data_IF_908457372609
#
_entry.id   IF_908457372609
#
_cell.length_a   1.000
_cell.length_b   1.000
_cell.length_c   1.000
_cell.angle_alpha   90.00
_cell.angle_beta   90.00
_cell.angle_gamma   90.00
#
_symmetry.space_group_name_H-M   'P 1'
#
loop_
_entity.id
_entity.type
_entity.pdbx_description
1 polymer ?
#
# COMPACT_ATOMS: atom_id res chain seq x y z
N UNK A 1 17.74 -19.67 -6.50
CA UNK A 1 17.49 -19.13 -5.33
C UNK A 1 17.82 -20.03 -3.63
N UNK A 2 17.33 -19.49 -2.97
CA UNK A 2 18.56 -20.08 -1.80
C UNK A 2 17.31 -21.35 -1.05
N UNK A 3 17.71 -22.09 -0.28
CA UNK A 3 16.92 -22.91 0.08
C UNK A 3 16.03 -22.63 0.86
N UNK A 4 16.03 -21.55 1.98
CA UNK A 4 14.92 -20.39 2.50
C UNK A 4 14.22 -20.02 1.69
N UNK A 5 14.21 -19.37 0.62
CA UNK A 5 13.55 -18.81 -0.73
C UNK A 5 12.44 -19.92 -1.19
N UNK A 6 13.47 -20.64 -1.35
CA UNK A 6 12.00 -22.10 -2.25
C UNK A 6 11.50 -22.73 -1.40
N UNK A 7 11.40 -23.08 -0.01
CA UNK A 7 10.80 -23.17 1.19
C UNK A 7 9.73 -22.31 1.63
N UNK A 8 9.72 -20.76 1.55
CA UNK A 8 9.02 -20.14 1.58
C UNK A 8 7.71 -19.60 0.53
N UNK A 9 8.78 -20.13 0.00
CA UNK A 9 7.42 -19.87 -1.72
C UNK A 9 6.99 -20.73 -1.88
N UNK A 10 7.23 -22.15 -1.38
CA UNK A 10 6.51 -23.60 -1.63
C UNK A 10 5.04 -23.14 -1.19
N UNK A 11 5.68 -23.05 0.57
CA UNK A 11 4.05 -22.63 1.39
C UNK A 11 3.59 -21.57 1.31
N UNK A 12 4.44 -20.77 0.37
CA UNK A 12 3.43 -19.69 -0.13
C UNK A 12 2.51 -19.85 -0.94
N UNK A 13 2.83 -20.90 -2.39
CA UNK A 13 2.58 -20.47 -3.40
C UNK A 13 1.19 -21.68 -3.15
N UNK A 14 0.16 -21.15 -4.02
CA UNK A 14 -1.25 -21.68 -3.83
C UNK A 14 -2.17 -21.18 -5.37
N UNK A 15 -3.28 -21.84 -5.75
CA UNK A 15 -3.96 -21.72 -7.10
C UNK A 15 -4.18 -20.13 -7.16
N UNK A 16 -4.50 -18.98 -6.31
CA UNK A 16 -4.66 -17.73 -6.25
C UNK A 16 -3.33 -17.21 -6.41
N UNK A 17 -2.44 -17.66 -6.02
CA UNK A 17 -1.19 -16.83 -5.81
C UNK A 17 -0.53 -17.25 -7.08
N UNK A 18 -0.38 -18.55 -8.03
CA UNK A 18 0.48 -19.01 -9.56
C UNK A 18 -0.42 -18.01 -10.16
N UNK A 19 -1.25 -17.67 -10.20
CA UNK A 19 -1.49 -16.51 -11.39
C UNK A 19 -0.14 -15.79 -11.54
N UNK A 20 0.69 -15.57 -10.85
CA UNK A 20 1.67 -14.68 -10.84
C UNK A 20 3.09 -15.33 -12.19
N UNK A 21 2.53 -16.63 -12.06
CA UNK A 21 3.65 -17.55 -12.99
C UNK A 21 3.13 -17.11 -14.75
N UNK A 22 1.93 -16.80 -15.13
CA UNK A 22 1.44 -16.81 -15.99
C UNK A 22 1.40 -15.30 -16.48
N UNK A 23 1.45 -14.70 -15.75
CA UNK A 23 1.37 -13.19 -15.85
C UNK A 23 1.72 -12.35 -16.87
N UNK A 24 2.32 -11.42 -17.93
CA UNK A 24 3.03 -10.75 -18.52
C UNK A 24 3.47 -9.54 -17.92
N UNK A 25 2.98 -9.19 -16.30
CA UNK A 25 3.70 -8.46 -15.36
C UNK A 25 2.92 -8.95 -13.94
N UNK A 26 3.63 -8.30 -13.04
CA UNK A 26 3.64 -8.55 -11.42
C UNK A 26 3.18 -7.27 -10.83
N UNK A 27 2.47 -6.64 -10.31
CA UNK A 27 2.85 -5.90 -9.22
C UNK A 27 2.03 -6.41 -7.94
N UNK A 28 3.43 -6.16 -6.74
CA UNK A 28 3.26 -7.20 -5.39
C UNK A 28 2.61 -5.92 -4.72
N UNK A 29 2.22 -6.44 -3.25
CA UNK A 29 1.52 -5.20 -2.30
C UNK A 29 1.42 -5.87 -1.00
N UNK A 30 1.58 -5.31 -0.06
CA UNK A 30 1.62 -5.34 1.37
C UNK A 30 0.44 -6.37 1.51
N UNK A 31 -0.86 -5.70 1.22
CA UNK A 31 -2.21 -5.79 1.62
C UNK A 31 -3.18 -5.73 1.02
N UNK A 32 -3.97 -5.76 1.78
CA UNK A 32 -6.04 -6.27 0.64
C UNK A 32 -6.09 -4.88 0.35
N UNK A 33 -6.23 -3.89 0.69
CA UNK A 33 -6.64 -2.37 0.41
C UNK A 33 -6.10 -2.38 -0.80
N UNK A 34 -4.67 -2.55 -1.22
CA UNK A 34 -3.61 -1.98 -2.29
C UNK A 34 -4.32 -3.37 -3.36
N UNK A 35 -4.67 -4.25 -2.73
CA UNK A 35 -5.14 -5.73 -4.08
C UNK A 35 -6.09 -5.18 -4.86
N UNK A 36 -7.01 -4.32 -3.42
CA UNK A 36 -8.40 -4.38 -4.36
C UNK A 36 -8.70 -2.74 -4.94
N UNK A 37 -7.61 -2.07 -4.50
CA UNK A 37 -8.09 -0.46 -5.19
C UNK A 37 -6.62 -0.03 -6.44
N UNK A 38 -6.08 -0.71 -6.16
CA UNK A 38 -4.82 -0.32 -7.63
C UNK A 38 -5.41 -1.14 -8.93
N UNK A 39 -6.25 -1.93 -9.03
CA UNK A 39 -6.60 -2.26 -10.20
C UNK A 39 -7.54 -1.17 -10.77
N UNK A 40 -8.18 -0.90 -9.65
CA UNK A 40 -9.81 0.28 -10.52
C UNK A 40 -9.05 1.60 -10.67
N UNK A 41 -8.01 2.16 -9.79
CA UNK A 41 -6.96 3.09 -10.14
C UNK A 41 -6.32 3.40 -11.32
N UNK A 42 -5.71 1.82 -11.81
CA UNK A 42 -5.37 2.04 -12.40
C UNK A 42 -6.31 1.58 -14.17
N UNK A 43 -7.24 1.38 -13.95
CA UNK A 43 -8.28 1.29 -15.01
C UNK A 43 -8.58 3.02 -15.02
N UNK A 44 -8.87 3.35 -14.01
CA UNK A 44 -9.42 5.39 -14.49
C UNK A 44 -8.49 5.76 -14.97
N UNK A 45 -6.96 5.87 -14.55
CA UNK A 45 -5.59 6.55 -15.26
C UNK A 45 -5.23 5.84 -16.61
N UNK A 46 -5.70 4.85 -16.72
CA UNK A 46 -5.73 4.11 -18.34
C UNK A 46 -6.61 4.99 -19.25
N UNK A 47 -7.71 4.91 -18.83
CA UNK A 47 -8.95 5.28 -19.76
C UNK A 47 -8.14 7.22 -19.94
N UNK A 48 -7.98 7.59 -19.09
CA UNK A 48 -7.80 8.93 -19.08
C UNK A 48 -6.34 9.10 -20.16
N UNK A 49 -5.32 8.12 -19.61
CA UNK A 49 -3.97 8.41 -20.59
C UNK A 49 -4.40 7.79 -22.39
N UNK A 50 -5.54 7.01 -22.63
CA UNK A 50 -6.02 7.02 -23.40
C UNK A 50 -7.13 7.82 -24.50
N UNK A 51 -7.99 8.63 -23.62
CA UNK A 51 -8.73 9.97 -24.06
C UNK A 51 -7.50 10.86 -24.80
N UNK A 52 -6.38 10.93 -24.23
CA UNK A 52 -5.15 12.02 -25.04
C UNK A 52 -4.36 11.58 -25.83
N UNK A 53 -4.25 10.25 -26.17
CA UNK A 53 -3.19 9.67 -26.99
C UNK A 53 -3.90 8.78 -28.05
N UNK A 54 -3.63 8.99 -29.93
CA UNK A 54 -3.64 8.49 -31.04
C UNK A 54 -3.43 6.87 -30.85
N UNK A 55 -2.59 6.29 -30.26
CA UNK A 55 -2.33 5.14 -30.26
C UNK A 55 -2.82 4.72 -28.60
N UNK A 56 -3.55 3.81 -28.85
CA UNK A 56 -4.54 2.78 -27.29
C UNK A 56 -3.48 2.02 -27.12
N UNK A 57 -3.70 2.09 -25.16
CA UNK A 57 -3.22 0.67 -24.57
C UNK A 57 -4.35 -0.09 -23.96
N UNK A 58 -3.82 -1.40 -23.26
CA UNK A 58 -5.52 -1.73 -22.87
C UNK A 58 -5.56 -0.66 -21.14
N UNK A 59 -7.30 -0.80 -21.35
CA UNK A 59 -7.59 -0.05 -20.64
C UNK A 59 -7.83 -0.51 -19.15
N UNK A 60 -7.04 -1.53 -18.50
CA UNK A 60 -7.10 -2.69 -17.46
C UNK A 60 -6.06 -2.92 -17.51
N UNK A 61 -5.42 -3.63 -15.75
CA UNK A 61 -4.35 -4.34 -15.64
C UNK A 61 -4.23 -5.86 -16.18
N UNK A 62 -5.79 -5.84 -16.05
CA UNK A 62 -6.57 -7.34 -16.95
C UNK A 62 -5.96 -7.60 -18.19
N UNK A 63 -6.57 -6.65 -18.64
CA UNK A 63 -6.57 -6.87 -20.36
C UNK A 63 -5.24 -6.50 -21.52
N UNK A 64 -4.18 -5.75 -19.82
CA UNK A 64 -2.92 -6.04 -20.22
C UNK A 64 -1.90 -6.88 -19.88
N UNK A 65 -2.36 -8.10 -19.53
CA UNK A 65 -2.01 -9.44 -18.33
C UNK A 65 -0.83 -8.83 -17.51
N UNK A 66 -1.53 -8.00 -16.32
CA UNK A 66 -0.82 -7.51 -15.32
C UNK A 66 -2.00 -8.25 -14.83
N UNK A 67 -1.35 -8.82 -13.39
CA UNK A 67 -1.85 -9.43 -12.33
C UNK A 67 -1.34 -8.60 -10.95
N UNK A 68 -1.98 -8.22 -9.90
CA UNK A 68 -1.82 -7.67 -8.45
C UNK A 68 -1.97 -8.98 -7.48
N UNK A 69 -0.69 -9.32 -6.59
CA UNK A 69 -0.53 -10.32 -5.77
C UNK A 69 -0.27 -9.43 -4.50
N UNK A 70 -1.04 -9.53 -3.42
CA UNK A 70 -1.13 -9.70 -2.20
C UNK A 70 0.03 -10.59 -1.46
N UNK A 71 1.09 -10.19 -1.09
CA UNK A 71 1.90 -11.12 -0.30
C UNK A 71 2.00 -10.93 1.41
N UNK A 72 0.87 -9.91 1.51
CA UNK A 72 0.89 -10.48 2.96
C UNK A 72 1.84 -10.06 3.78
N UNK A 73 1.87 -8.29 3.38
CA UNK A 73 3.04 -8.07 4.32
C UNK A 73 5.03 -7.75 3.74
N UNK A 74 5.31 -7.06 4.30
CA UNK A 74 6.71 -6.82 4.01
C UNK A 74 7.31 -8.19 3.75
N UNK A 75 6.92 -8.81 2.68
CA UNK A 75 7.72 -10.38 2.54
C UNK A 75 8.60 -10.68 0.99
N UNK A 76 8.85 -8.76 0.50
CA UNK A 76 9.45 -8.90 -1.44
C UNK A 76 10.30 -9.34 -0.99
N UNK A 77 11.73 -9.47 -0.05
CA UNK A 77 12.74 -10.22 -0.53
C UNK A 77 12.44 -11.69 -0.57
N UNK A 78 11.36 -12.70 -0.57
CA UNK A 78 11.50 -13.78 -1.28
C UNK A 78 10.82 -13.78 -2.67
N UNK A 79 10.27 -12.91 -2.71
CA UNK A 79 9.61 -12.53 -4.48
C UNK A 79 10.73 -12.09 -5.34
N UNK A 80 11.12 -11.18 -4.74
CA UNK A 80 12.33 -10.53 -5.88
C UNK A 80 13.16 -11.23 -6.92
N UNK A 81 13.57 -12.27 -5.82
CA UNK A 81 14.63 -12.92 -6.75
C UNK A 81 13.90 -14.06 -7.76
N UNK A 82 12.65 -14.29 -7.76
CA UNK A 82 11.99 -14.74 -9.42
C UNK A 82 12.37 -13.61 -9.96
N UNK A 83 12.27 -12.21 -10.33
CA UNK A 83 12.50 -11.14 -10.45
C UNK A 83 13.69 -10.55 -11.10
N UNK A 84 14.29 -10.41 -10.13
CA UNK A 84 15.41 -9.84 -10.82
C UNK A 84 16.80 -10.15 -11.58
N UNK A 85 17.56 -10.02 -11.97
CA UNK A 85 18.84 -10.44 -12.35
C UNK A 85 19.65 -11.23 -11.12
N UNK A 86 20.06 -12.31 -11.69
CA UNK A 86 20.49 -13.40 -11.16
C UNK A 86 21.73 -13.50 -11.92
N UNK A 87 22.77 -14.90 -11.47
CA UNK A 87 24.82 -14.73 -12.32
C UNK A 87 24.13 -15.17 -13.48
N UNK A 88 22.84 -16.14 -13.36
CA UNK A 88 22.59 -16.80 -14.14
C UNK A 88 20.76 -16.10 -15.06
N UNK A 89 20.66 -15.49 -16.27
CA UNK A 89 19.98 -14.75 -16.79
C UNK A 89 18.67 -15.44 -16.90
N UNK A 90 18.80 -17.34 -16.78
CA UNK A 90 18.00 -18.39 -17.33
C UNK A 90 17.19 -18.54 -16.23
N UNK A 91 17.74 -18.19 -14.80
CA UNK A 91 17.47 -18.97 -14.21
C UNK A 91 15.71 -17.87 -13.40
N UNK A 92 15.68 -16.88 -13.88
CA UNK A 92 14.45 -15.79 -13.52
C UNK A 92 13.23 -15.49 -14.68
N UNK A 93 12.45 -15.59 -13.82
CA UNK A 93 11.32 -15.20 -14.68
C UNK A 93 11.49 -14.25 -15.47
N UNK A 94 10.74 -14.07 -16.98
CA UNK A 94 11.04 -12.97 -18.42
C UNK A 94 9.65 -12.18 -18.00
N UNK A 95 9.64 -11.71 -17.01
CA UNK A 95 8.44 -11.12 -16.66
C UNK A 95 8.59 -9.69 -15.82
N UNK A 96 7.93 -8.22 -16.23
CA UNK A 96 8.31 -7.06 -15.17
C UNK A 96 7.41 -7.29 -13.99
N UNK A 97 8.62 -6.69 -13.16
CA UNK A 97 7.59 -6.83 -11.39
C UNK A 97 8.09 -5.26 -11.11
N UNK A 98 6.64 -4.85 -10.32
CA UNK A 98 6.75 -3.77 -9.55
C UNK A 98 6.27 -4.51 -7.86
N UNK A 99 6.70 -3.11 -7.20
CA UNK A 99 6.20 -3.90 -5.86
C UNK A 99 5.79 -2.45 -5.64
N UNK A 100 4.43 -2.43 -4.34
CA UNK A 100 4.75 -1.15 -3.32
C UNK A 100 4.55 -1.70 -1.66
N UNK A 101 5.48 -0.64 -1.30
CA UNK A 101 5.41 -0.85 0.00
C UNK A 101 5.11 0.24 0.56
N UNK A 102 5.04 0.37 2.15
CA UNK A 102 4.18 1.26 2.96
C UNK A 102 5.85 2.04 3.44
N UNK A 103 5.65 3.31 3.92
CA UNK A 103 6.94 3.92 4.78
C UNK A 103 6.87 3.30 5.86
N UNK A 104 6.11 3.56 6.69
CA UNK A 104 5.95 3.27 8.37
C UNK A 104 7.02 4.02 8.74
N UNK A 105 6.98 5.34 9.02
CA UNK A 105 7.99 6.25 9.93
C UNK A 105 7.62 6.17 11.20
N UNK A 106 9.05 6.29 12.16
CA UNK A 106 8.59 5.95 13.74
C UNK A 106 9.10 7.59 14.05
N UNK A 107 8.86 7.99 15.06
CA UNK A 107 9.81 8.98 16.06
C UNK A 107 10.55 8.21 16.96
N UNK A 108 10.32 7.65 17.64
CA UNK A 108 10.98 7.29 18.88
C UNK A 108 10.54 5.40 18.79
N UNK A 109 11.43 4.68 19.54
CA UNK A 109 11.66 3.17 19.49
C UNK A 109 12.37 3.05 20.98
N UNK A 110 11.32 2.41 22.05
CA UNK A 110 11.88 2.82 23.27
C UNK A 110 11.65 0.91 23.25
N UNK A 111 13.43 0.64 23.73
CA UNK A 111 13.57 -1.20 23.74
C UNK A 111 13.87 -1.14 25.19
N UNK A 112 13.46 -2.37 25.96
CA UNK A 112 13.90 -2.85 26.87
C UNK A 112 15.47 -3.48 27.26
N UNK A 113 16.09 -3.46 28.67
CA UNK A 113 17.12 -3.84 28.92
C UNK A 113 17.58 -5.39 28.00
N UNK A 114 16.40 -5.93 27.58
CA UNK A 114 16.74 -7.20 26.48
C UNK A 114 16.71 -6.39 25.11
N UNK A 115 16.65 -5.19 24.74
CA UNK A 115 17.08 -5.43 23.11
C UNK A 115 15.19 -5.32 22.84
N UNK A 116 14.42 -5.57 23.70
CA UNK A 116 13.18 -5.64 23.03
C UNK A 116 12.56 -4.51 22.76
N UNK A 117 11.60 -4.33 21.73
CA UNK A 117 10.98 -3.05 21.36
C UNK A 117 9.43 -3.01 22.54
N UNK A 118 9.37 -1.91 23.49
CA UNK A 118 8.55 -1.87 24.34
C UNK A 118 7.51 -0.46 23.99
N UNK A 119 7.73 0.19 23.60
CA UNK A 119 6.94 1.73 22.61
C UNK A 119 7.63 1.70 21.39
N UNK A 120 6.85 1.97 19.76
CA UNK A 120 7.05 2.64 18.91
C UNK A 120 6.04 3.28 18.93
N UNK A 121 6.61 4.84 18.41
CA UNK A 121 5.32 6.21 18.23
C UNK A 121 5.77 6.15 16.41
N UNK A 122 4.12 6.00 16.06
CA UNK A 122 4.28 5.87 14.87
C UNK A 122 4.32 7.83 14.50
N UNK A 123 4.97 8.41 13.05
CA UNK A 123 4.54 9.10 12.96
C UNK A 123 3.62 9.33 11.75
N UNK A 124 3.17 10.60 11.60
CA UNK A 124 1.58 11.05 10.70
C UNK A 124 2.33 12.13 9.88
N UNK A 125 3.41 12.18 8.40
CA UNK A 125 4.05 13.36 8.11
C UNK A 125 3.49 14.22 7.34
N UNK A 126 3.71 15.19 6.97
CA UNK A 126 3.10 15.88 5.71
C UNK A 126 4.40 16.14 4.56
N UNK A 127 4.11 16.51 3.60
CA UNK A 127 4.64 16.65 2.40
C UNK A 127 5.97 17.93 2.81
N UNK A 128 7.09 17.78 2.64
CA UNK A 128 8.41 18.33 2.51
C UNK A 128 9.05 18.35 4.14
N UNK A 129 8.49 17.22 5.15
CA UNK A 129 8.76 16.69 6.15
C UNK A 129 9.98 15.52 6.11
N UNK A 130 11.37 16.03 7.23
CA UNK A 130 12.00 14.46 6.27
C UNK A 130 11.70 13.40 7.22
N UNK A 131 11.40 12.59 6.35
CA UNK A 131 10.93 11.24 6.70
C UNK A 131 11.99 10.17 6.70
N UNK A 132 12.26 9.28 7.74
CA UNK A 132 13.19 8.00 8.14
C UNK A 132 11.87 7.33 7.96
N UNK A 133 11.74 5.95 7.14
CA UNK A 133 11.45 5.12 6.72
C UNK A 133 11.43 3.82 7.79
N UNK A 134 10.46 3.38 8.64
CA UNK A 134 10.53 2.28 9.31
C UNK A 134 10.09 0.98 9.01
N UNK A 135 10.02 0.69 7.83
CA UNK A 135 9.50 -0.64 6.90
C UNK A 135 11.26 -0.96 6.78
N UNK A 136 11.05 -2.20 6.57
CA UNK A 136 12.21 -2.97 6.48
C UNK A 136 12.75 -3.38 5.02
N UNK A 137 11.28 -3.27 4.11
CA UNK A 137 11.03 -3.35 2.80
C UNK A 137 12.56 -2.23 1.99
N UNK A 138 12.16 -1.18 2.64
CA UNK A 138 12.44 -0.07 2.15
C UNK A 138 14.47 -0.37 1.91
N UNK A 139 14.97 -1.22 2.62
CA UNK A 139 16.53 -1.71 2.20
C UNK A 139 16.59 -2.20 1.11
N UNK A 140 15.69 -3.10 0.48
CA UNK A 140 15.50 -3.52 -1.01
C UNK A 140 15.15 -2.38 -2.00
N UNK A 141 15.35 -1.16 -1.77
CA UNK A 141 14.68 -0.74 -2.65
C UNK A 141 15.90 -0.17 -4.09
N UNK A 142 16.91 -0.02 -3.24
CA UNK A 142 18.19 0.31 -4.37
C UNK A 142 18.84 -0.99 -4.76
N UNK A 143 18.74 -2.23 -4.57
CA UNK A 143 19.31 -3.33 -4.89
C UNK A 143 18.24 -3.60 -5.97
N UNK A 144 16.86 -3.48 -5.78
CA UNK A 144 15.74 -3.98 -6.68
C UNK A 144 15.35 -2.96 -7.89
N UNK A 145 15.56 -1.53 -7.92
CA UNK A 145 15.83 -0.73 -8.51
C UNK A 145 16.60 -0.60 -9.43
N UNK A 146 17.85 -0.70 -8.96
CA UNK A 146 19.15 -0.76 -10.06
C UNK A 146 18.66 -2.17 -11.17
N UNK A 147 17.96 -2.87 -10.99
CA UNK A 147 17.81 -3.91 -11.81
C UNK A 147 17.16 -3.65 -13.06
N UNK A 148 16.62 -4.10 -14.26
CA UNK A 148 16.31 -3.71 -15.22
C UNK A 148 14.67 -4.31 -15.56
N UNK A 149 14.10 -5.20 -14.73
CA UNK A 149 13.08 -5.79 -14.64
C UNK A 149 12.34 -5.70 -13.39
N UNK A 150 12.68 -5.39 -12.85
CA UNK A 150 12.17 -4.83 -11.33
C UNK A 150 12.01 -3.76 -10.60
N UNK A 151 11.30 -3.32 -10.35
CA UNK A 151 11.19 -1.50 -9.13
C UNK A 151 9.99 -2.00 -8.01
N UNK A 152 10.79 -1.71 -6.80
CA UNK A 152 9.53 -0.93 -5.46
C UNK A 152 9.80 0.42 -5.02
N UNK A 153 7.93 0.13 -5.09
CA UNK A 153 7.77 2.19 -4.84
C UNK A 153 7.82 2.12 -3.33
N UNK A 154 7.77 3.24 -2.87
CA UNK A 154 7.59 3.08 -1.04
C UNK A 154 6.75 4.46 -1.41
N UNK A 155 5.37 4.62 -0.26
CA UNK A 155 4.84 5.14 0.08
C UNK A 155 5.71 6.58 0.20
N UNK A 156 4.92 7.82 0.15
CA UNK A 156 5.05 8.71 -0.24
C UNK A 156 5.65 9.74 1.50
N UNK A 157 4.43 9.20 2.16
CA UNK A 157 4.20 9.98 3.42
C UNK A 157 4.55 8.57 4.51
N UNK A 158 3.45 7.74 4.40
CA UNK A 158 3.36 6.69 5.48
C UNK A 158 2.46 5.55 5.10
N UNK A 159 1.66 5.36 4.63
CA UNK A 159 0.96 4.04 4.52
C UNK A 159 0.09 4.41 2.97
N UNK A 160 -0.41 3.68 2.30
CA UNK A 160 -1.03 3.63 0.89
C UNK A 160 -2.47 4.67 1.49
N UNK A 161 -3.00 4.08 2.46
CA UNK A 161 -4.47 4.61 2.95
C UNK A 161 -4.52 6.31 3.39
N UNK A 162 -3.01 6.35 4.26
CA UNK A 162 -2.90 7.56 4.98
C UNK A 162 -2.33 8.56 3.64
N UNK A 163 -1.30 8.19 2.55
CA UNK A 163 -1.23 8.86 1.65
C UNK A 163 -2.41 9.12 0.95
N UNK A 164 -3.04 8.19 0.94
CA UNK A 164 -4.69 8.98 0.22
C UNK A 164 -5.77 10.35 0.26
N UNK A 165 -5.49 9.80 2.16
CA UNK A 165 -6.00 10.74 2.83
C UNK A 165 -5.52 12.08 2.40
N UNK A 166 -4.49 12.24 2.86
CA UNK A 166 -3.34 12.79 2.63
C UNK A 166 -3.37 13.91 1.36
N UNK A 167 -3.57 13.29 0.03
CA UNK A 167 -4.03 14.23 -1.32
C UNK A 167 -5.40 14.60 -1.24
N UNK A 168 -5.82 15.09 -0.42
CA UNK A 168 -7.68 15.76 -0.70
C UNK A 168 -8.77 14.66 -0.59
N UNK A 169 -8.17 13.23 -0.13
CA UNK A 169 -9.72 12.04 -0.20
C UNK A 169 -9.89 12.32 1.30
N UNK A 170 -9.65 12.84 2.29
CA UNK A 170 -10.07 12.67 3.42
C UNK A 170 -11.76 13.00 3.61
N UNK A 171 -12.14 13.63 2.66
CA UNK A 171 -13.60 13.61 2.89
C UNK A 171 -14.48 12.31 2.50
N UNK A 172 -13.96 11.80 1.51
CA UNK A 172 -14.37 10.88 0.67
C UNK A 172 -14.32 9.76 1.54
N UNK A 173 -13.31 9.69 2.17
CA UNK A 173 -12.90 8.40 3.11
C UNK A 173 -13.71 8.66 4.47
N UNK A 174 -13.87 9.93 4.99
CA UNK A 174 -14.23 9.83 5.82
C UNK A 174 -15.89 9.45 5.97
N UNK A 175 -16.52 9.24 4.41
CA UNK A 175 -17.82 8.94 4.09
C UNK A 175 -18.02 8.14 4.18
N UNK A 176 -17.00 7.17 3.69
CA UNK A 176 -16.74 5.56 3.50
C UNK A 176 -17.13 4.73 4.68
N UNK A 177 -15.85 5.42 5.87
CA UNK A 177 -16.00 5.10 7.58
C UNK A 177 -17.13 5.96 7.83
N UNK A 178 -18.10 6.85 7.71
CA UNK A 178 -19.08 7.17 8.64
C UNK A 178 -20.22 5.84 7.88
N UNK A 179 -20.30 5.35 6.74
CA UNK A 179 -21.57 4.83 5.77
C UNK A 179 -21.26 3.27 6.52
N UNK A 180 -19.84 2.89 6.70
CA UNK A 180 -19.76 1.07 7.58
C UNK A 180 -19.02 1.42 8.58
N UNK A 181 -19.34 2.15 9.35
CA UNK A 181 -19.14 2.17 11.39
C UNK A 181 -20.03 1.84 11.67
N UNK A 182 -19.87 0.37 12.19
CA UNK A 182 -21.46 0.34 13.63
C UNK A 182 -21.76 1.66 13.72
N UNK A 183 -23.37 1.38 14.73
CA UNK A 183 -23.98 2.02 15.16
C UNK A 183 -23.47 2.52 16.63
N UNK A 184 -22.31 3.52 17.00
CA UNK A 184 -21.68 3.93 18.00
C UNK A 184 -22.50 4.74 18.92
N UNK A 185 -24.03 5.11 18.71
CA UNK A 185 -24.99 6.03 19.50
C UNK A 185 -24.68 7.43 18.99
N UNK A 186 -25.68 8.07 19.88
CA UNK A 186 -25.60 9.44 19.71
C UNK A 186 -24.81 10.55 20.92
N UNK A 187 -23.86 9.68 20.81
CA UNK A 187 -22.58 10.52 21.95
C UNK A 187 -22.16 11.42 20.55
N UNK A 188 -21.18 12.70 21.47
CA UNK A 188 -20.75 13.87 21.00
C UNK A 188 -19.50 13.25 20.33
N UNK A 189 -18.68 12.64 20.80
CA UNK A 189 -17.42 12.23 20.32
C UNK A 189 -17.66 10.67 20.03
N UNK A 190 -18.78 10.44 19.30
CA UNK A 190 -18.70 9.42 18.28
C UNK A 190 -18.08 9.24 17.07
N UNK A 191 -17.44 7.82 16.75
CA UNK A 191 -16.69 8.23 15.33
C UNK A 191 -17.92 8.39 14.03
N UNK A 192 -18.91 8.63 14.04
CA UNK A 192 -19.70 8.94 13.32
C UNK A 192 -20.14 10.48 13.32
N UNK A 193 -20.09 10.78 13.95
CA UNK A 193 -20.35 12.60 14.56
C UNK A 193 -18.50 12.90 14.06
N UNK A 194 -17.66 12.39 14.33
CA UNK A 194 -16.13 13.11 13.73
C UNK A 194 -16.38 13.13 12.45
N UNK A 195 -16.34 11.79 11.64
CA UNK A 195 -16.35 11.71 10.36
C UNK A 195 -17.44 12.68 9.51
N UNK A 196 -18.64 12.60 9.98
CA UNK A 196 -19.52 13.71 9.59
C UNK A 196 -18.91 14.81 9.51
N UNK A 197 -18.45 15.34 10.60
CA UNK A 197 -17.76 17.15 10.31
C UNK A 197 -16.25 16.93 8.89
N UNK A 198 -15.72 16.10 9.48
CA UNK A 198 -14.75 15.71 8.51
C UNK A 198 -15.61 15.76 6.94
N UNK A 199 -15.96 15.10 6.88
CA UNK A 199 -17.09 14.89 5.34
C UNK A 199 -17.54 16.08 4.69
N UNK A 200 -17.79 16.93 5.89
CA UNK A 200 -18.29 18.28 5.32
C UNK A 200 -17.43 19.53 4.96
N UNK A 201 -15.56 18.88 5.26
CA UNK A 201 -15.16 20.12 5.04
C UNK A 201 -14.63 19.89 3.29
N UNK A 202 -14.64 21.42 2.79
CA UNK A 202 -14.43 21.61 1.39
C UNK A 202 -13.41 21.44 1.08
N UNK A 203 -12.22 22.11 2.14
CA UNK A 203 -10.94 22.65 2.02
C UNK A 203 -10.68 22.43 3.39
N UNK A 204 -8.59 22.53 2.94
CA UNK A 204 -8.11 22.82 4.09
C UNK A 204 -7.54 23.78 4.07
N UNK A 205 -6.79 24.64 5.15
CA UNK A 205 -6.53 25.70 5.43
C UNK A 205 -5.10 25.58 5.47
N UNK A 206 -4.58 24.39 6.62
CA UNK A 206 -3.07 24.05 7.39
C UNK A 206 -3.26 22.49 6.78
N UNK A 207 -1.62 22.63 6.14
CA UNK A 207 -1.18 20.67 6.18
C UNK A 207 -1.58 20.01 7.96
N UNK A 208 -1.21 21.14 8.99
CA UNK A 208 -1.53 20.39 10.30
C UNK A 208 -3.12 19.78 10.15
N UNK A 209 -3.99 20.31 10.07
CA UNK A 209 -5.40 20.16 10.14
C UNK A 209 -5.78 18.97 9.51
N UNK A 210 -5.38 19.06 8.00
CA UNK A 210 -5.47 17.39 7.30
C UNK A 210 -5.19 16.56 7.40
N UNK A 211 -3.35 16.66 8.09
CA UNK A 211 -3.15 15.54 8.88
C UNK A 211 -3.68 15.22 10.24
N UNK A 212 -4.41 15.52 11.22
CA UNK A 212 -5.16 15.02 11.90
C UNK A 212 -6.34 14.60 11.88
N UNK A 213 -6.76 15.13 10.49
CA UNK A 213 -7.99 14.19 9.95
C UNK A 213 -7.95 12.65 9.24
N UNK A 214 -6.80 13.01 8.43
CA UNK A 214 -5.83 12.08 7.92
C UNK A 214 -5.79 10.58 8.52
N UNK A 215 -4.98 10.72 10.37
CA UNK A 215 -4.68 10.61 10.83
C UNK A 215 -5.36 9.66 11.95
N UNK A 216 -6.88 10.84 11.66
CA UNK A 216 -7.89 9.52 12.28
C UNK A 216 -8.70 8.85 11.69
N UNK A 217 -8.94 9.44 10.37
CA UNK A 217 -9.59 8.57 9.70
C UNK A 217 -8.27 7.21 8.96
N UNK A 218 -7.04 7.02 9.10
CA UNK A 218 -6.06 5.73 9.11
C UNK A 218 -6.35 4.91 10.32
N UNK A 219 -6.21 5.43 11.70
CA UNK A 219 -6.35 4.80 12.72
C UNK A 219 -7.74 4.12 12.67
N UNK A 220 -8.94 4.33 12.19
CA UNK A 220 -10.00 3.56 12.34
C UNK A 220 -10.26 2.64 11.15
N UNK A 221 -9.61 3.15 10.18
CA UNK A 221 -9.76 1.74 9.05
C UNK A 221 -8.69 0.85 9.16
N UNK A 222 -7.72 0.64 9.98
CA UNK A 222 -7.10 -0.05 10.66
C UNK A 222 -7.46 -0.71 11.68
N UNK A 223 -8.65 -0.78 12.38
CA UNK A 223 -8.79 -1.44 13.34
C UNK A 223 -10.03 -2.63 13.30
N UNK A 224 -10.11 -3.22 14.25
CA UNK A 224 -10.94 -4.88 14.02
C UNK A 224 -12.34 -4.63 13.94
N UNK A 225 -13.36 -3.25 13.89
CA UNK A 225 -15.04 -2.77 13.71
C UNK A 225 -14.95 -3.09 12.33
N UNK A 226 -13.46 -2.56 11.47
CA UNK A 226 -14.34 -2.25 9.88
C UNK A 226 -13.26 -2.99 8.82
N UNK A 227 -12.09 -2.62 9.29
CA UNK A 227 -10.70 -3.53 8.54
C UNK A 227 -10.55 -2.99 7.11
N UNK A 228 -9.00 -2.97 6.53
CA UNK A 228 -8.52 -2.51 5.81
C UNK A 228 -9.72 -2.76 4.54
N UNK A 229 -9.98 -4.19 4.55
CA UNK A 229 -10.66 -5.00 3.33
C UNK A 229 -12.06 -4.29 3.10
N UNK A 230 -12.54 -4.24 4.17
CA UNK A 230 -13.97 -3.68 4.17
C UNK A 230 -14.28 -2.56 3.87
N UNK A 231 -12.80 -1.44 4.46
CA UNK A 231 -12.92 -0.49 4.03
C UNK A 231 -12.59 -0.14 2.04
N UNK A 232 -12.20 -0.68 1.48
CA UNK A 232 -11.39 -0.52 0.18
C UNK A 232 -12.30 -1.34 -0.88
N UNK A 233 -13.54 -2.38 -0.45
CA UNK A 233 -14.83 -2.66 -1.21
C UNK A 233 -15.66 -1.59 -1.40
#
# INVERSE_FOLDING_TARGET
>A
LSEDIKNYLNRWMDITKSTLLFSKGVILVEGICEAMLIPVFAHKVLEEYNKKQTVKIPNSLEEAGVTVVNINGINFKYFYPLFCDTDWEEDRLPIRCSGITDKDPVADIEKDEKGRIIKKEEKYPIEGENIIGGNKAIELVESINSTKQARLYVASLKTFEYDLAMNGNCSLMAEILYENWPNDGKKENSVKNKCKKIKEKTAYKEDDEMREDAKYIYTHIDCDEIGKGAFSH
#
